data_IF_311786821186
#
_entry.id   IF_311786821186
#
_cell.length_a   1.000
_cell.length_b   1.000
_cell.length_c   1.000
_cell.angle_alpha   90.00
_cell.angle_beta   90.00
_cell.angle_gamma   90.00
#
_symmetry.space_group_name_H-M   'P 1'
#
loop_
_entity.id
_entity.type
_entity.pdbx_description
1 polymer ?
#
# COMPACT_ATOMS: atom_id res chain seq x y z
N UNK A 1 -17.90 -11.44 35.45
CA UNK A 1 -17.47 -12.21 34.13
C UNK A 1 -16.81 -11.15 33.13
N UNK A 2 -15.74 -11.83 32.58
CA UNK A 2 -14.93 -10.71 32.21
C UNK A 2 -15.47 -10.33 30.07
N UNK A 3 -15.90 -9.45 29.63
CA UNK A 3 -15.68 -9.12 28.73
C UNK A 3 -14.60 -8.77 27.39
N UNK A 4 -13.69 -9.45 28.07
CA UNK A 4 -12.70 -9.90 26.75
C UNK A 4 -12.91 -10.58 25.90
N UNK A 5 -14.23 -11.04 24.74
CA UNK A 5 -14.10 -12.40 24.10
C UNK A 5 -14.19 -11.15 22.81
N UNK A 6 -14.32 -9.93 22.26
CA UNK A 6 -14.36 -9.19 21.26
C UNK A 6 -12.97 -8.10 20.81
N UNK A 7 -11.93 -8.38 21.61
CA UNK A 7 -11.05 -7.67 21.05
C UNK A 7 -10.35 -8.05 19.74
N UNK A 8 -10.82 -7.00 18.86
CA UNK A 8 -10.41 -7.56 17.56
C UNK A 8 -8.69 -7.16 17.55
N UNK A 9 -8.17 -8.11 17.26
CA UNK A 9 -7.03 -8.28 17.11
C UNK A 9 -5.91 -7.69 17.02
N UNK A 10 -4.75 -7.52 17.42
CA UNK A 10 -3.92 -6.06 17.11
C UNK A 10 -3.54 -5.78 15.76
N UNK A 11 -3.36 -4.73 15.60
CA UNK A 11 -3.02 -4.97 13.62
C UNK A 11 -1.34 -5.27 14.07
N UNK A 12 -1.12 -6.19 12.78
CA UNK A 12 0.67 -6.75 13.14
C UNK A 12 1.15 -5.91 11.79
N UNK A 13 1.90 -5.01 11.90
CA UNK A 13 2.66 -3.94 10.77
C UNK A 13 3.28 -5.07 9.78
N UNK A 14 4.10 -6.05 10.63
CA UNK A 14 5.61 -6.29 9.87
C UNK A 14 4.50 -8.09 8.84
N UNK A 15 3.57 -8.66 9.78
CA UNK A 15 3.34 -9.81 8.84
C UNK A 15 2.37 -8.91 8.33
N UNK A 16 1.34 -7.87 8.35
CA UNK A 16 0.25 -7.42 7.16
C UNK A 16 1.18 -6.43 5.89
N UNK A 17 2.59 -5.99 6.01
CA UNK A 17 3.72 -5.30 5.17
C UNK A 17 4.08 -7.00 4.57
N UNK A 18 4.10 -7.86 4.54
CA UNK A 18 4.78 -9.41 3.87
C UNK A 18 3.39 -9.46 2.92
N UNK A 19 2.05 -9.58 3.57
CA UNK A 19 0.78 -10.26 2.79
C UNK A 19 0.71 -9.02 1.75
N UNK A 20 0.80 -7.74 1.95
CA UNK A 20 0.91 -6.52 1.26
C UNK A 20 1.57 -6.56 0.00
N UNK A 21 2.68 -6.81 0.32
CA UNK A 21 3.87 -6.96 -0.88
C UNK A 21 3.80 -8.06 -1.70
N UNK A 22 3.17 -9.47 -1.33
CA UNK A 22 2.63 -10.44 -1.87
C UNK A 22 1.75 -10.06 -3.21
N UNK A 23 0.42 -9.11 -2.48
CA UNK A 23 -0.76 -9.24 -3.14
C UNK A 23 -0.33 -8.20 -4.28
N UNK A 24 0.76 -7.34 -3.95
CA UNK A 24 0.80 -5.80 -5.05
C UNK A 24 2.04 -6.74 -6.33
N UNK A 25 2.72 -7.81 -5.67
CA UNK A 25 3.10 -8.37 -6.75
C UNK A 25 2.45 -9.30 -8.08
N UNK A 26 1.38 -9.22 -7.39
CA UNK A 26 0.38 -10.01 -8.55
C UNK A 26 -0.73 -9.00 -8.82
N UNK A 27 -0.29 -7.36 -8.95
CA UNK A 27 -0.92 -6.41 -9.46
C UNK A 27 0.04 -6.03 -10.64
N UNK A 28 -0.20 -6.83 -11.94
CA UNK A 28 0.30 -6.22 -13.01
C UNK A 28 0.01 -4.96 -13.70
N UNK A 29 0.32 -4.21 -14.13
CA UNK A 29 2.09 -4.25 -14.45
C UNK A 29 3.22 -3.67 -13.59
N UNK A 30 2.87 -3.45 -12.07
CA UNK A 30 3.67 -3.11 -10.76
C UNK A 30 5.02 -4.33 -10.90
N UNK A 31 5.96 -3.75 -10.75
CA UNK A 31 7.03 -3.79 -10.33
C UNK A 31 7.66 -4.10 -8.75
N UNK A 32 8.12 -4.79 -8.21
CA UNK A 32 9.13 -4.17 -6.69
C UNK A 32 10.51 -3.63 -6.77
N UNK A 33 10.63 -3.05 -6.47
CA UNK A 33 12.10 -1.89 -6.46
C UNK A 33 12.05 -1.74 -5.13
N UNK A 34 12.99 -1.95 -4.14
CA UNK A 34 13.69 -2.02 -2.87
C UNK A 34 12.01 -1.65 -1.45
N UNK A 35 12.06 -0.72 -1.07
CA UNK A 35 10.61 -0.19 -0.22
C UNK A 35 9.47 -0.41 -0.81
N UNK A 36 9.27 -0.28 -2.06
CA UNK A 36 8.28 0.30 -3.20
C UNK A 36 7.92 -0.35 -4.34
N UNK A 37 7.06 0.12 -5.03
CA UNK A 37 6.81 -0.52 -6.96
C UNK A 37 6.51 0.39 -7.55
N UNK A 38 7.39 0.08 -8.65
CA UNK A 38 6.99 1.41 -9.76
C UNK A 38 6.27 0.44 -11.12
N UNK A 39 5.65 1.37 -11.47
CA UNK A 39 4.61 1.03 -12.86
C UNK A 39 5.83 1.72 -14.00
N UNK A 40 5.71 0.77 -15.05
CA UNK A 40 6.29 1.05 -16.17
C UNK A 40 8.20 1.95 -15.79
N UNK A 41 8.50 1.23 -14.90
CA UNK A 41 10.16 1.94 -14.13
C UNK A 41 9.83 3.06 -13.21
N UNK A 42 8.91 3.52 -13.53
CA UNK A 42 8.35 4.88 -12.65
C UNK A 42 8.12 4.79 -10.93
N UNK A 43 8.76 5.32 -9.35
CA UNK A 43 8.38 5.14 -8.87
C UNK A 43 6.22 4.71 -8.52
N UNK A 44 5.90 4.40 -7.92
CA UNK A 44 4.36 4.58 -7.62
C UNK A 44 3.78 4.07 -6.44
N UNK A 45 4.23 3.42 -5.44
CA UNK A 45 4.49 3.37 -4.22
C UNK A 45 5.51 3.05 -4.07
N UNK A 46 5.24 4.10 -2.51
CA UNK A 46 6.42 3.37 -0.89
C UNK A 46 5.42 3.03 -0.11
N UNK A 47 6.40 2.01 0.74
CA UNK A 47 5.93 1.38 2.06
C UNK A 47 6.54 1.36 3.17
N UNK A 48 6.97 1.67 4.24
CA UNK A 48 7.50 1.61 5.64
C UNK A 48 6.55 1.37 6.40
N UNK A 49 7.22 0.40 6.99
CA UNK A 49 6.42 0.17 8.73
C UNK A 49 7.23 0.90 9.79
N UNK A 50 6.57 1.08 10.97
CA UNK A 50 7.12 0.85 12.65
C UNK A 50 6.19 0.07 13.05
N UNK A 51 6.30 0.05 14.37
CA UNK A 51 5.79 -0.96 15.17
C UNK A 51 4.14 -1.09 15.29
N UNK A 52 3.97 -0.14 14.80
CA UNK A 52 2.15 0.11 15.18
C UNK A 52 1.68 0.07 13.50
N UNK A 53 2.18 0.76 12.64
CA UNK A 53 1.83 0.97 11.65
C UNK A 53 2.26 0.85 10.37
N UNK A 54 2.06 1.12 8.88
CA UNK A 54 2.42 0.77 7.85
C UNK A 54 1.98 2.41 7.17
N UNK A 55 3.27 3.28 7.03
CA UNK A 55 3.19 4.52 6.13
C UNK A 55 3.32 4.26 4.25
N UNK A 56 2.17 4.06 3.66
CA UNK A 56 2.28 4.01 2.38
C UNK A 56 2.33 5.85 1.60
N UNK A 57 3.19 5.78 1.05
CA UNK A 57 2.88 6.77 -0.03
C UNK A 57 2.92 6.61 -1.45
N UNK A 58 1.70 6.94 -1.74
CA UNK A 58 1.47 6.80 -3.73
C UNK A 58 1.34 7.88 -4.37
N UNK A 59 1.88 7.87 -5.87
CA UNK A 59 2.45 8.86 -6.41
C UNK A 59 1.31 9.58 -7.23
N UNK A 60 1.11 10.80 -6.78
CA UNK A 60 0.46 11.44 -7.60
C UNK A 60 0.19 11.16 -9.13
N UNK A 61 1.49 11.04 -9.93
CA UNK A 61 1.12 10.81 -11.18
C UNK A 61 2.67 10.00 -11.54
N UNK A 62 2.83 9.73 -12.58
CA UNK A 62 4.01 8.37 -12.53
C UNK A 62 4.90 9.10 -13.18
N UNK A 63 6.09 9.96 -12.43
CA UNK A 63 6.97 10.63 -12.58
C UNK A 63 8.00 10.22 -12.54
N UNK A 64 9.82 10.66 -12.55
CA UNK A 64 10.90 10.07 -11.89
C UNK A 64 10.37 10.15 -10.63
N UNK A 65 10.32 11.55 -10.10
CA UNK A 65 10.30 12.00 -9.02
C UNK A 65 8.75 12.93 -8.47
N UNK A 66 8.51 11.60 -8.18
CA UNK A 66 6.54 12.07 -7.91
C UNK A 66 6.55 13.07 -6.70
N UNK A 67 5.22 13.30 -6.58
CA UNK A 67 4.62 14.17 -5.63
C UNK A 67 4.06 12.90 -4.75
N UNK A 68 3.94 12.92 -3.58
CA UNK A 68 3.20 11.43 -3.00
C UNK A 68 2.22 11.99 -1.91
N UNK A 69 1.19 11.20 -2.08
CA UNK A 69 -0.03 11.33 -1.24
C UNK A 69 0.40 9.99 -0.19
N UNK A 70 0.28 10.63 0.90
CA UNK A 70 0.40 9.72 2.21
C UNK A 70 -0.70 9.39 3.35
N UNK A 71 -0.49 7.89 3.17
CA UNK A 71 -1.66 7.33 3.59
C UNK A 71 -0.95 6.66 4.83
N UNK A 72 -1.45 6.52 6.08
CA UNK A 72 -1.17 5.62 7.53
C UNK A 72 -2.20 4.53 7.31
N UNK A 73 -1.51 3.23 7.53
CA UNK A 73 -2.36 2.14 7.79
C UNK A 73 -2.49 1.27 9.22
N UNK A 74 -3.39 1.56 9.38
CA UNK A 74 -3.66 0.86 11.12
C UNK A 74 -4.25 -0.20 11.34
N UNK A 75 -5.16 -0.68 9.83
CA UNK A 75 -6.00 -2.03 10.15
C UNK A 75 -5.81 -2.78 8.66
N UNK A 76 -6.41 -3.92 8.76
CA UNK A 76 -6.93 -4.61 7.29
C UNK A 76 -8.06 -3.79 6.42
N UNK A 77 -8.76 -3.29 6.81
CA UNK A 77 -9.78 -1.86 6.36
C UNK A 77 -8.53 -1.22 5.55
N UNK A 78 -7.83 -0.41 6.39
CA UNK A 78 -6.84 0.90 5.40
C UNK A 78 -5.84 -0.03 4.50
N UNK A 79 -5.47 -1.07 4.65
CA UNK A 79 -4.89 -1.74 3.52
C UNK A 79 -5.71 -2.09 2.12
N UNK A 80 -7.04 -2.96 2.82
CA UNK A 80 -7.86 -2.90 1.27
C UNK A 80 -8.24 -1.62 0.52
N UNK A 81 -8.41 -0.36 1.17
CA UNK A 81 -8.54 0.76 0.76
C UNK A 81 -7.39 1.41 0.14
N UNK A 82 -6.20 1.22 0.77
CA UNK A 82 -4.69 1.45 0.02
C UNK A 82 -4.81 0.74 -1.56
N UNK A 83 -4.68 -0.69 -1.37
CA UNK A 83 -5.19 -1.55 -2.55
C UNK A 83 -5.97 -0.98 -3.51
N UNK A 84 -7.02 -0.69 -3.03
CA UNK A 84 -8.11 -0.10 -3.83
C UNK A 84 -8.40 1.32 -4.43
N UNK A 85 -7.19 2.06 -3.92
CA UNK A 85 -6.76 3.23 -4.58
C UNK A 85 -5.88 3.34 -5.49
N UNK A 86 -4.49 2.44 -5.46
CA UNK A 86 -3.85 1.92 -6.01
C UNK A 86 -4.27 1.43 -7.24
N UNK A 87 -5.55 0.37 -7.84
CA UNK A 87 -5.36 0.00 -8.61
C UNK A 87 -6.47 1.41 -9.33
N UNK A 88 -7.33 2.03 -8.77
CA UNK A 88 -8.17 3.42 -8.90
C UNK A 88 -6.69 4.33 -10.27
N UNK A 89 -5.67 4.52 -9.43
CA UNK A 89 -4.76 5.33 -9.53
C UNK A 89 -4.02 4.81 -11.40
N UNK A 90 -4.02 3.28 -10.99
CA UNK A 90 -3.47 2.46 -12.38
C UNK A 90 -4.39 2.24 -13.48
N UNK A 91 -5.58 2.25 -13.31
CA UNK A 91 -6.47 2.24 -14.09
C UNK A 91 -6.51 3.62 -15.03
N UNK A 92 -6.17 5.04 -13.71
CA UNK A 92 -6.25 6.56 -14.52
C UNK A 92 -5.41 6.85 -15.62
N UNK A 93 -3.81 6.21 -14.51
CA UNK A 93 -2.62 6.44 -15.61
C UNK A 93 -2.36 5.95 -16.78
N UNK A 94 -3.30 4.47 -17.14
CA UNK A 94 -2.93 3.65 -18.22
C UNK A 94 -4.41 4.67 -19.13
N UNK A 95 -5.32 4.81 -18.69
CA UNK A 95 -6.30 5.95 -19.62
C UNK A 95 -5.91 7.32 -19.86
N UNK A 96 -4.81 7.84 -19.16
CA UNK A 96 -4.07 9.21 -19.76
C UNK A 96 -2.69 8.75 -20.48
N UNK A 97 -2.71 7.90 -20.72
CA UNK A 97 -1.42 7.55 -21.14
C UNK A 97 -2.03 7.71 -23.18
#
# INVERSE_FOLDING_TARGET
>A
MSDDFFALPAFKPDETLVTLKRQLRELKPLAERGAGFDWKGKPVLQLANDAATITARIARRPVTTPEWDTQVLKSGADVRKLVDELRKRLARWADDE
#
